data_IF_576855996210
#
_entry.id   IF_576855996210
#
_cell.length_a   1.000
_cell.length_b   1.000
_cell.length_c   1.000
_cell.angle_alpha   90.00
_cell.angle_beta   90.00
_cell.angle_gamma   90.00
#
_symmetry.space_group_name_H-M   'P 1'
#
loop_
_entity.id
_entity.type
_entity.pdbx_description
1 polymer ?
#
# COMPACT_ATOMS: atom_id res chain seq x y z
N UNK A 1 -14.31 6.76 -7.68
CA UNK A 1 -14.41 5.34 -7.47
C UNK A 1 -12.24 5.48 -7.57
N UNK A 2 -12.12 5.56 -6.24
CA UNK A 2 -10.79 5.29 -6.30
C UNK A 2 -9.99 3.57 -7.11
N UNK A 3 -9.00 3.51 -7.33
CA UNK A 3 -8.36 2.48 -7.80
C UNK A 3 -7.95 1.59 -6.67
N UNK A 4 -7.86 0.46 -6.75
CA UNK A 4 -6.95 -0.70 -5.20
C UNK A 4 -5.38 -0.58 -5.96
N UNK A 5 -4.29 -0.26 -5.63
CA UNK A 5 -2.88 -0.98 -6.16
C UNK A 5 -2.66 -1.72 -5.45
N UNK A 6 -1.24 -2.85 -6.70
CA UNK A 6 -0.76 -4.08 -6.65
C UNK A 6 -0.09 -3.72 -5.36
N UNK A 7 -0.42 -4.52 -4.01
CA UNK A 7 0.54 -4.83 -2.72
C UNK A 7 2.10 -5.00 -3.18
N UNK A 8 2.07 -6.02 -3.47
CA UNK A 8 3.46 -6.59 -4.17
C UNK A 8 4.40 -5.26 -4.68
N UNK A 9 3.99 -4.78 -6.05
CA UNK A 9 4.42 -4.16 -7.16
C UNK A 9 4.67 -3.04 -6.13
N UNK A 10 4.11 -2.14 -5.42
CA UNK A 10 3.95 -0.97 -4.71
C UNK A 10 5.36 -1.41 -3.88
N UNK A 11 5.18 -2.58 -3.07
CA UNK A 11 5.93 -2.52 -1.90
C UNK A 11 7.66 -3.03 -2.75
N UNK A 12 7.64 -3.71 -3.30
CA UNK A 12 9.12 -3.44 -4.42
C UNK A 12 9.77 -2.37 -4.76
N UNK A 13 8.65 -1.32 -5.48
CA UNK A 13 9.00 -0.03 -5.77
C UNK A 13 9.42 0.83 -4.80
N UNK A 14 9.21 0.68 -3.37
CA UNK A 14 9.39 1.34 -2.27
C UNK A 14 10.58 0.96 -2.27
N UNK A 15 10.88 -0.35 -1.51
CA UNK A 15 12.28 -1.01 -1.74
C UNK A 15 13.34 -0.75 -2.33
N UNK A 16 12.95 -0.83 -3.75
CA UNK A 16 13.61 -0.08 -4.67
C UNK A 16 14.41 1.31 -4.61
N UNK A 17 13.71 1.92 -4.53
CA UNK A 17 13.61 3.31 -4.30
C UNK A 17 14.32 4.04 -3.08
N UNK A 18 14.29 3.25 -2.12
CA UNK A 18 15.27 2.98 -1.03
C UNK A 18 16.81 3.12 -0.80
N UNK A 19 17.23 4.49 -0.24
CA UNK A 19 18.30 3.96 -0.14
C UNK A 19 18.92 3.17 1.01
N UNK A 20 19.97 2.06 1.27
CA UNK A 20 20.06 1.75 2.44
C UNK A 20 20.98 2.45 3.14
N UNK A 21 21.01 2.67 4.67
CA UNK A 21 21.47 3.80 5.76
C UNK A 21 22.87 2.75 5.92
N UNK A 22 23.12 0.98 6.01
CA UNK A 22 23.99 0.59 6.85
C UNK A 22 25.08 0.20 5.74
N UNK A 23 26.32 -0.34 6.41
CA UNK A 23 27.60 -0.24 5.59
C UNK A 23 27.34 -2.19 5.97
N UNK A 24 26.79 -3.07 6.31
CA UNK A 24 26.97 -4.41 6.42
C UNK A 24 26.00 -4.86 5.29
N UNK A 25 26.02 -6.05 4.66
CA UNK A 25 25.34 -6.42 3.79
C UNK A 25 23.97 -7.50 4.60
N UNK A 26 23.99 -7.23 6.01
CA UNK A 26 23.19 -8.41 6.99
C UNK A 26 22.12 -7.08 6.97
N UNK A 27 22.83 -6.13 7.76
CA UNK A 27 22.09 -5.17 8.09
C UNK A 27 21.04 -4.49 7.05
N UNK A 28 21.75 -4.52 5.43
CA UNK A 28 20.55 -3.59 4.25
C UNK A 28 20.04 -4.68 4.43
N UNK A 29 20.18 -5.90 4.15
CA UNK A 29 19.08 -6.96 3.71
C UNK A 29 17.99 -6.65 4.94
N UNK A 30 18.03 -6.70 6.34
CA UNK A 30 17.48 -6.60 7.12
C UNK A 30 16.20 -5.78 6.84
N UNK A 31 17.05 -4.24 6.85
CA UNK A 31 16.37 -3.18 6.68
C UNK A 31 15.50 -3.04 5.25
N UNK A 32 15.72 -3.88 4.05
CA UNK A 32 14.96 -4.14 2.92
C UNK A 32 13.66 -4.94 3.37
N UNK A 33 13.84 -6.11 4.07
CA UNK A 33 13.19 -6.63 4.53
C UNK A 33 12.01 -6.02 5.31
N UNK A 34 12.27 -5.34 6.18
CA UNK A 34 11.55 -3.87 6.65
C UNK A 34 10.70 -3.14 6.15
N UNK A 35 11.59 -2.66 5.21
CA UNK A 35 10.33 -1.70 4.61
C UNK A 35 9.27 -2.64 3.36
N UNK A 36 9.89 -3.49 3.12
CA UNK A 36 9.23 -4.22 2.27
C UNK A 36 7.92 -4.53 2.61
N UNK A 37 7.98 -5.49 3.76
CA UNK A 37 6.77 -5.81 5.01
C UNK A 37 6.05 -4.24 5.38
N UNK A 38 6.72 -3.64 5.80
CA UNK A 38 6.03 -2.19 6.21
C UNK A 38 5.05 -1.61 4.92
N UNK A 39 5.54 -1.20 3.92
CA UNK A 39 4.99 -0.74 2.28
C UNK A 39 3.42 -1.92 1.79
N UNK A 40 4.33 -3.13 2.00
CA UNK A 40 3.33 -4.05 1.66
C UNK A 40 1.80 -3.81 2.25
N UNK A 41 2.09 -3.70 3.91
CA UNK A 41 0.74 -3.45 4.86
C UNK A 41 0.26 -2.17 4.72
N UNK A 42 0.93 -1.19 4.54
CA UNK A 42 0.08 -0.21 3.92
C UNK A 42 -0.41 -0.22 2.18
N UNK A 43 0.15 -0.79 1.84
CA UNK A 43 -0.54 -0.88 0.24
C UNK A 43 -2.22 -1.89 0.55
N UNK A 44 -1.99 -2.63 1.27
CA UNK A 44 -3.24 -3.54 1.81
C UNK A 44 -4.46 -2.49 2.82
N UNK A 45 -3.83 -1.85 3.30
CA UNK A 45 -4.89 -0.90 4.36
C UNK A 45 -5.36 0.32 3.49
N UNK A 46 -4.40 0.62 2.39
CA UNK A 46 -5.27 1.65 2.03
C UNK A 46 -6.25 1.34 0.82
N UNK A 47 -5.85 -0.25 0.46
CA UNK A 47 -6.77 -1.14 -0.53
C UNK A 47 -7.96 -1.32 -0.16
N UNK A 48 -8.52 -1.62 1.73
CA UNK A 48 -9.24 -1.69 2.54
C UNK A 48 -10.26 -0.47 2.41
N UNK A 49 -9.68 1.01 2.63
CA UNK A 49 -9.99 2.24 2.77
C UNK A 49 -11.13 2.66 1.26
N UNK A 50 -9.62 2.04 -0.11
CA UNK A 50 -10.76 2.57 -1.15
C UNK A 50 -12.28 1.44 -1.14
N UNK A 51 -11.67 0.47 -0.63
CA UNK A 51 -13.09 -0.94 -0.89
C UNK A 51 -14.38 0.05 -0.22
N UNK A 52 -14.28 0.56 0.64
CA UNK A 52 -14.74 1.11 2.12
C UNK A 52 -15.65 2.15 1.08
N UNK A 53 -14.46 3.67 0.50
CA UNK A 53 -14.77 4.49 -0.16
C UNK A 53 -15.61 4.34 -1.21
N UNK A 54 -15.56 3.13 -2.10
CA UNK A 54 -16.00 3.17 -3.32
C UNK A 54 -18.00 2.61 -3.29
N UNK A 55 -17.92 1.91 -2.00
CA UNK A 55 -19.18 1.15 -1.17
C UNK A 55 -20.02 2.26 -0.81
N UNK A 56 -19.47 3.12 -0.40
CA UNK A 56 -19.65 4.51 0.02
C UNK A 56 -20.34 5.60 -0.96
N UNK A 57 -19.67 5.67 -1.94
CA UNK A 57 -20.13 6.59 -2.90
C UNK A 57 -21.10 5.89 -3.70
N UNK A 58 -21.11 4.23 -3.97
CA UNK A 58 -22.38 3.79 -4.88
C UNK A 58 -23.74 3.94 -3.71
N UNK A 59 -23.50 3.80 -2.27
CA UNK A 59 -24.81 3.16 -1.61
C UNK A 59 -25.28 5.34 -2.06
N UNK A 60 -24.41 5.93 -1.72
CA UNK A 60 -25.27 7.72 -1.57
C UNK A 60 -25.93 8.22 -3.20
N UNK A 61 -25.07 7.44 -4.42
CA UNK A 61 -25.38 7.39 -5.93
C UNK A 61 -27.49 6.68 -5.80
N UNK A 62 -27.21 5.57 -5.16
CA UNK A 62 -28.16 4.43 -5.78
C UNK A 62 -29.42 5.24 -4.46
N UNK A 63 -29.53 5.47 -3.31
CA UNK A 63 -30.09 5.66 -2.21
C UNK A 63 -30.40 6.94 -1.91
N UNK A 64 -29.43 8.17 -2.40
CA UNK A 64 -29.36 9.49 -2.23
C UNK A 64 -29.96 10.44 -3.15
N UNK A 65 -30.62 9.88 -4.03
CA UNK A 65 -31.16 10.89 -4.51
C UNK A 65 -33.26 10.44 -4.50
N UNK A 66 -33.35 11.61 -4.07
CA UNK A 66 -34.65 11.95 -3.42
C UNK A 66 -34.79 13.45 -3.31
#
# INVERSE_FOLDING_TARGET
MLKRIDPEKFALSVVSSSSAISDSPEAIAKEKIEIYVASYKEAEDYNRTVVKANRQEDHKKFYGEK
#
